data_IF_517822564062
#
_entry.id   IF_517822564062
#
_cell.length_a   1.000
_cell.length_b   1.000
_cell.length_c   1.000
_cell.angle_alpha   90.00
_cell.angle_beta   90.00
_cell.angle_gamma   90.00
#
_symmetry.space_group_name_H-M   'P 1'
#
loop_
_entity.id
_entity.type
_entity.pdbx_description
1 polymer ?
#
# COMPACT_ATOMS: atom_id res chain seq x y z
N UNK A 1 37.62 30.58 -11.34
CA UNK A 1 38.79 30.10 -12.02
C UNK A 1 39.00 28.60 -12.09
N UNK A 2 38.94 27.80 -11.00
CA UNK A 2 40.30 26.11 -11.25
C UNK A 2 39.21 25.28 -10.38
N UNK A 3 37.52 25.49 -11.11
CA UNK A 3 36.54 24.09 -10.59
C UNK A 3 35.84 23.65 -12.23
N UNK A 4 36.48 23.69 -13.05
CA UNK A 4 35.88 23.41 -14.22
C UNK A 4 36.61 22.21 -15.19
N UNK A 5 38.07 22.43 -14.94
CA UNK A 5 38.97 21.08 -15.43
C UNK A 5 38.70 19.32 -14.76
N UNK A 6 38.14 19.14 -14.17
CA UNK A 6 38.04 18.12 -13.60
C UNK A 6 36.30 16.86 -14.38
N UNK A 7 35.13 17.77 -14.66
CA UNK A 7 34.20 16.93 -15.10
C UNK A 7 34.52 16.61 -16.27
N UNK A 8 35.43 16.72 -17.10
CA UNK A 8 35.44 16.55 -18.76
C UNK A 8 36.12 15.26 -19.02
N UNK A 9 36.93 14.78 -18.11
CA UNK A 9 37.73 13.08 -18.15
C UNK A 9 36.90 12.31 -18.07
N UNK A 10 35.81 12.25 -17.27
CA UNK A 10 34.82 11.12 -16.74
C UNK A 10 33.66 10.60 -18.00
N UNK A 11 33.48 11.90 -18.18
CA UNK A 11 32.61 11.79 -19.47
C UNK A 11 32.93 11.03 -20.47
N UNK A 12 34.54 11.48 -21.30
CA UNK A 12 35.23 11.42 -22.16
C UNK A 12 35.50 9.78 -22.03
N UNK A 13 35.94 9.16 -20.70
CA UNK A 13 36.25 8.10 -20.75
C UNK A 13 34.69 6.79 -20.62
N UNK A 14 33.80 7.13 -20.29
CA UNK A 14 32.48 6.36 -19.99
C UNK A 14 31.77 6.63 -21.86
N UNK A 15 32.22 7.38 -22.95
CA UNK A 15 31.96 7.60 -24.13
C UNK A 15 32.88 6.64 -24.76
N UNK A 16 34.28 6.92 -24.63
CA UNK A 16 34.97 5.63 -25.51
C UNK A 16 35.07 4.65 -25.23
N UNK A 17 34.75 3.91 -24.06
CA UNK A 17 34.03 2.36 -23.66
C UNK A 17 33.04 2.07 -24.76
N UNK A 18 32.23 2.89 -24.45
CA UNK A 18 30.97 2.19 -25.43
C UNK A 18 30.93 1.90 -26.61
N UNK A 19 31.85 2.78 -27.43
CA UNK A 19 32.46 2.90 -28.83
C UNK A 19 33.37 2.06 -29.53
N UNK A 20 34.08 1.70 -28.56
CA UNK A 20 35.12 0.73 -29.32
C UNK A 20 34.75 -0.85 -28.66
N UNK A 21 33.49 -0.86 -28.44
CA UNK A 21 33.31 -2.45 -28.65
C UNK A 21 32.66 -2.61 -29.71
N UNK A 22 31.90 -1.65 -30.14
CA UNK A 22 31.00 -2.03 -31.77
C UNK A 22 32.19 -2.54 -32.87
N UNK A 23 33.35 -2.34 -32.57
CA UNK A 23 34.31 -2.76 -33.60
C UNK A 23 35.15 -3.91 -33.71
N UNK A 24 35.09 -5.26 -32.42
CA UNK A 24 36.00 -6.57 -32.33
C UNK A 24 35.17 -7.60 -32.46
N UNK A 25 35.03 -7.93 -33.67
CA UNK A 25 34.58 -9.15 -34.37
C UNK A 25 35.23 -10.42 -33.71
N UNK A 26 35.13 -10.57 -31.82
CA UNK A 26 35.69 -11.55 -31.73
C UNK A 26 34.75 -12.47 -30.70
N UNK A 27 34.75 -13.67 -31.47
CA UNK A 27 33.87 -14.97 -30.80
C UNK A 27 34.38 -15.09 -29.18
N UNK A 28 33.35 -14.74 -28.50
CA UNK A 28 33.34 -15.02 -26.39
C UNK A 28 31.75 -16.74 -26.45
N UNK A 29 32.34 -17.07 -25.95
CA UNK A 29 31.54 -18.28 -25.21
C UNK A 29 30.14 -18.01 -24.29
N UNK A 30 29.98 -18.63 -24.10
CA UNK A 30 28.45 -18.58 -23.22
C UNK A 30 28.88 -18.62 -21.67
N UNK A 31 28.13 -17.98 -20.65
CA UNK A 31 28.43 -18.09 -19.36
C UNK A 31 28.56 -16.88 -18.20
N UNK A 32 28.17 -15.93 -19.15
CA UNK A 32 28.21 -15.02 -17.91
C UNK A 32 26.88 -13.55 -17.96
N UNK A 33 26.37 -13.80 -16.04
CA UNK A 33 25.12 -13.24 -15.71
C UNK A 33 25.59 -11.44 -15.50
N UNK A 34 26.21 -10.58 -16.09
CA UNK A 34 26.79 -9.78 -15.95
C UNK A 34 26.44 -8.60 -17.34
N UNK A 35 25.30 -9.01 -17.96
CA UNK A 35 25.41 -7.90 -19.43
C UNK A 35 23.92 -7.09 -18.59
N UNK A 36 24.59 -5.30 -17.92
CA UNK A 36 23.93 -4.69 -18.23
C UNK A 36 22.89 -4.15 -19.38
N UNK A 37 21.82 -4.69 -19.46
CA UNK A 37 20.77 -4.42 -20.38
C UNK A 37 20.97 -2.65 -20.82
N UNK A 38 21.81 -2.96 -21.65
CA UNK A 38 21.98 -1.60 -23.27
C UNK A 38 21.13 -1.60 -23.75
N UNK A 39 20.10 -0.61 -22.83
CA UNK A 39 19.47 0.19 -23.95
C UNK A 39 17.93 0.95 -23.52
N UNK A 40 18.16 1.02 -22.32
CA UNK A 40 16.55 1.58 -21.58
C UNK A 40 16.97 2.82 -20.87
N UNK A 41 16.55 3.96 -21.57
CA UNK A 41 16.69 5.08 -21.59
C UNK A 41 16.23 5.24 -20.33
N UNK A 42 16.86 6.54 -19.18
CA UNK A 42 16.56 6.98 -17.72
C UNK A 42 14.73 7.34 -17.72
N UNK A 43 14.82 7.91 -18.57
CA UNK A 43 13.70 8.59 -19.42
C UNK A 43 12.30 7.01 -19.29
N UNK A 44 12.37 5.98 -19.73
CA UNK A 44 11.85 4.78 -19.65
C UNK A 44 11.62 4.32 -18.26
N UNK A 45 12.79 4.27 -17.57
CA UNK A 45 13.06 3.48 -16.11
C UNK A 45 12.17 4.38 -15.31
N UNK A 46 11.94 6.07 -15.68
CA UNK A 46 11.16 6.86 -14.74
C UNK A 46 9.68 6.62 -14.55
N UNK A 47 9.66 6.47 -16.08
CA UNK A 47 7.90 5.83 -16.26
C UNK A 47 8.07 4.63 -15.90
N UNK A 48 8.50 3.46 -15.94
CA UNK A 48 8.04 2.24 -14.80
C UNK A 48 8.04 2.67 -13.27
N UNK A 49 8.97 3.09 -12.69
CA UNK A 49 8.47 3.58 -11.48
C UNK A 49 7.38 4.21 -11.51
N UNK A 50 7.02 5.17 -12.09
CA UNK A 50 5.96 6.01 -12.37
C UNK A 50 4.53 5.10 -12.49
N UNK A 51 4.56 3.70 -12.96
CA UNK A 51 3.45 3.25 -13.42
C UNK A 51 3.37 3.61 -14.91
N UNK A 52 3.91 4.54 -15.70
CA UNK A 52 3.30 5.03 -17.10
C UNK A 52 3.67 4.45 -18.51
N UNK A 53 5.05 3.07 -18.23
CA UNK A 53 5.36 2.56 -19.23
C UNK A 53 5.89 1.36 -18.31
N UNK A 54 5.73 -0.27 -19.05
CA UNK A 54 6.10 -1.12 -18.38
C UNK A 54 7.53 -1.97 -18.98
N UNK A 55 8.69 -1.93 -18.18
CA UNK A 55 9.56 -2.80 -18.33
C UNK A 55 10.30 -4.21 -18.24
N UNK A 56 10.93 -4.55 -18.58
CA UNK A 56 10.93 -6.06 -18.38
C UNK A 56 11.05 -6.28 -17.30
N UNK A 57 11.03 -7.48 -16.79
CA UNK A 57 11.02 -7.88 -15.58
C UNK A 57 12.59 -7.76 -14.66
N UNK A 58 13.78 -8.21 -15.56
CA UNK A 58 15.02 -7.94 -15.98
C UNK A 58 15.68 -6.25 -15.86
N UNK A 59 14.87 -5.20 -16.10
CA UNK A 59 15.49 -4.27 -15.76
C UNK A 59 14.60 -3.84 -14.49
N UNK A 60 13.71 -4.18 -14.65
CA UNK A 60 12.97 -3.97 -13.23
C UNK A 60 13.89 -4.50 -12.36
N UNK A 61 14.29 -5.31 -12.18
CA UNK A 61 14.88 -6.19 -10.92
C UNK A 61 16.79 -5.58 -10.78
N UNK A 62 16.97 -5.39 -11.44
CA UNK A 62 18.51 -4.61 -11.98
C UNK A 62 18.03 -3.21 -11.24
N UNK A 63 17.56 -2.49 -11.77
CA UNK A 63 16.92 -0.75 -11.46
C UNK A 63 16.78 -1.08 -9.95
N UNK A 64 15.86 -2.31 -9.24
CA UNK A 64 15.58 -2.25 -7.87
C UNK A 64 16.78 -2.46 -7.28
N UNK A 65 17.96 -3.00 -7.45
CA UNK A 65 19.03 -3.00 -7.00
C UNK A 65 19.93 -1.84 -6.60
N UNK A 66 20.01 -1.02 -7.57
CA UNK A 66 21.16 0.04 -8.33
C UNK A 66 20.77 1.21 -7.78
N UNK A 67 19.78 1.79 -7.67
CA UNK A 67 18.98 3.15 -7.77
C UNK A 67 18.34 3.65 -6.45
N UNK A 68 19.49 3.82 -5.18
CA UNK A 68 19.20 4.98 -4.16
C UNK A 68 20.28 5.45 -3.97
N UNK A 69 21.02 6.84 -4.92
CA UNK A 69 21.64 7.66 -4.39
C UNK A 69 20.59 8.80 -4.27
N UNK A 70 20.71 9.62 -5.49
CA UNK A 70 20.53 11.42 -5.41
C UNK A 70 19.85 12.48 -6.12
N UNK A 71 18.84 11.24 -7.48
CA UNK A 71 17.64 11.92 -8.39
C UNK A 71 16.39 11.68 -8.65
N UNK A 72 15.82 11.87 -7.16
CA UNK A 72 14.00 12.04 -7.70
C UNK A 72 13.55 13.22 -7.67
N UNK A 73 12.82 13.61 -8.61
CA UNK A 73 11.77 14.46 -8.75
C UNK A 73 10.55 14.43 -8.95
N UNK A 74 9.53 14.52 -8.03
CA UNK A 74 8.40 14.09 -7.69
C UNK A 74 7.44 15.53 -8.62
N UNK A 75 7.77 16.04 -9.24
CA UNK A 75 6.92 17.38 -9.72
C UNK A 75 5.60 17.08 -11.12
N UNK A 76 5.65 16.01 -11.97
CA UNK A 76 5.22 15.88 -12.72
C UNK A 76 4.50 14.51 -13.01
N UNK A 77 3.96 13.76 -12.01
CA UNK A 77 3.26 12.67 -11.93
C UNK A 77 1.69 12.77 -12.52
N UNK A 78 0.95 14.23 -12.30
CA UNK A 78 -0.50 14.42 -12.65
C UNK A 78 -0.79 14.33 -14.03
N UNK A 79 0.15 15.04 -14.73
CA UNK A 79 -0.51 15.59 -16.42
C UNK A 79 -0.97 13.68 -17.40
N UNK A 80 -0.83 12.95 -16.66
CA UNK A 80 -1.72 11.86 -17.33
C UNK A 80 -2.35 11.30 -16.91
N UNK A 81 -2.82 10.90 -15.76
CA UNK A 81 -4.03 10.54 -15.31
C UNK A 81 -5.36 11.22 -15.34
N UNK A 82 -4.73 12.18 -16.01
CA UNK A 82 -5.98 13.44 -16.42
C UNK A 82 -6.82 12.97 -17.94
N UNK A 83 -6.18 12.36 -18.67
CA UNK A 83 -6.86 11.87 -20.13
C UNK A 83 -7.38 10.61 -20.10
N UNK A 84 -7.53 9.82 -19.67
CA UNK A 84 -8.59 8.48 -19.26
C UNK A 84 -9.65 8.59 -18.74
N UNK A 85 -9.68 9.41 -17.95
CA UNK A 85 -10.80 9.09 -16.65
C UNK A 85 -12.02 10.02 -17.03
N UNK A 86 -12.06 10.59 -17.99
CA UNK A 86 -13.15 11.46 -18.78
C UNK A 86 -14.32 10.71 -19.36
N UNK A 87 -15.29 9.89 -18.34
CA UNK A 87 -16.52 9.61 -18.57
C UNK A 87 -16.97 8.53 -17.33
N UNK A 88 -17.19 9.43 -16.08
CA UNK A 88 -18.43 9.06 -15.27
C UNK A 88 -18.33 9.68 -13.88
N UNK A 89 -18.85 11.01 -13.67
CA UNK A 89 -19.49 11.43 -12.26
C UNK A 89 -20.71 11.22 -12.02
N UNK A 90 -22.09 10.58 -12.06
CA UNK A 90 -23.33 11.30 -12.26
C UNK A 90 -23.47 11.34 -10.02
N UNK A 91 -23.39 12.40 -10.48
CA UNK A 91 -24.37 13.22 -9.06
C UNK A 91 -23.93 13.10 -7.28
N UNK A 92 -22.96 12.57 -7.00
CA UNK A 92 -22.61 12.49 -5.94
C UNK A 92 -21.54 13.45 -5.31
N UNK A 93 -21.32 14.22 -3.97
CA UNK A 93 -20.43 14.90 -3.54
C UNK A 93 -19.06 14.40 -3.83
N UNK A 94 -17.91 15.42 -4.04
CA UNK A 94 -16.68 15.06 -4.77
C UNK A 94 -16.33 13.86 -3.50
N UNK A 95 -15.42 12.92 -3.69
CA UNK A 95 -14.73 11.86 -3.08
C UNK A 95 -13.59 11.31 -3.62
N UNK A 96 -12.75 10.45 -3.33
CA UNK A 96 -11.64 9.60 -3.35
C UNK A 96 -11.63 8.78 -2.29
N UNK A 97 -12.60 8.60 -1.25
CA UNK A 97 -12.70 7.60 0.12
C UNK A 97 -11.92 6.43 -0.26
N UNK A 98 -10.98 5.49 -0.11
CA UNK A 98 -10.66 4.13 -0.07
C UNK A 98 -12.27 2.91 0.12
N UNK A 99 -12.07 1.76 -0.30
CA UNK A 99 -13.41 1.23 0.30
C UNK A 99 -13.00 0.18 1.05
N UNK A 100 -13.88 -0.26 1.89
CA UNK A 100 -13.70 -0.86 2.91
C UNK A 100 -13.38 -2.10 2.68
N UNK A 101 -12.44 -2.65 3.02
CA UNK A 101 -11.87 -4.28 2.88
C UNK A 101 -12.46 -5.83 3.94
N UNK A 102 -13.56 -4.85 4.81
CA UNK A 102 -14.18 -5.59 5.67
C UNK A 102 -15.44 -6.15 5.45
N UNK A 103 -16.08 -7.36 5.66
CA UNK A 103 -17.21 -7.58 5.52
C UNK A 103 -18.14 -7.15 6.37
N UNK A 104 -17.91 -7.26 7.86
CA UNK A 104 -18.39 -6.34 8.77
C UNK A 104 -17.66 -5.91 9.71
N UNK A 105 -17.70 -4.54 10.05
CA UNK A 105 -17.12 -3.32 11.10
C UNK A 105 -17.55 -3.92 12.60
N UNK A 106 -16.57 -3.99 13.27
CA UNK A 106 -16.98 -4.75 14.68
C UNK A 106 -15.97 -4.04 15.44
N UNK A 107 -16.77 -3.28 16.95
CA UNK A 107 -16.53 -2.84 18.23
C UNK A 107 -15.18 -1.73 18.26
N UNK A 108 -15.81 -0.91 17.10
CA UNK A 108 -14.72 0.26 17.13
C UNK A 108 -16.33 1.39 17.44
N UNK A 109 -17.60 1.43 17.86
CA UNK A 109 -18.13 2.21 17.65
C UNK A 109 -18.03 3.24 18.61
N UNK A 110 -17.43 2.84 19.96
CA UNK A 110 -17.12 3.94 21.00
C UNK A 110 -15.89 4.83 20.64
N UNK A 111 -14.76 4.25 19.81
CA UNK A 111 -13.48 4.83 19.07
C UNK A 111 -14.01 5.94 17.87
N UNK A 112 -15.38 5.66 17.28
CA UNK A 112 -15.80 6.17 16.15
C UNK A 112 -16.77 7.56 16.82
N UNK A 113 -17.40 7.38 17.63
CA UNK A 113 -17.97 8.39 18.33
C UNK A 113 -17.07 9.31 18.75
N UNK A 114 -16.12 8.98 19.53
CA UNK A 114 -15.14 9.53 20.41
C UNK A 114 -13.97 10.68 18.70
N UNK A 115 -14.41 10.04 18.03
CA UNK A 115 -13.33 10.47 16.86
C UNK A 115 -13.88 11.31 16.08
N UNK A 116 -15.88 10.93 16.41
CA UNK A 116 -16.67 12.54 15.77
C UNK A 116 -16.50 13.66 16.65
N UNK A 117 -16.96 13.46 17.96
CA UNK A 117 -16.74 14.48 19.15
C UNK A 117 -15.91 15.48 18.77
N UNK A 118 -14.06 14.50 18.88
CA UNK A 118 -13.18 15.67 19.11
C UNK A 118 -12.92 16.17 17.60
N UNK A 119 -13.54 15.62 16.12
CA UNK A 119 -13.05 16.44 15.10
C UNK A 119 -14.02 17.77 15.11
N UNK A 120 -14.85 17.47 15.81
CA UNK A 120 -16.34 18.45 15.62
C UNK A 120 -15.41 19.82 16.34
N UNK A 121 -14.70 19.52 17.25
CA UNK A 121 -14.48 19.87 18.28
C UNK A 121 -13.23 20.92 17.65
N UNK A 122 -11.88 19.68 17.79
CA UNK A 122 -10.45 20.30 17.50
C UNK A 122 -10.12 21.20 15.90
N UNK A 123 -10.97 20.33 15.45
CA UNK A 123 -10.49 20.55 13.60
C UNK A 123 -9.86 19.23 13.00
N UNK A 124 -8.86 19.03 14.37
CA UNK A 124 -7.11 18.20 13.86
C UNK A 124 -7.57 16.85 14.88
N UNK A 125 -7.80 15.81 14.43
CA UNK A 125 -7.34 14.28 15.17
C UNK A 125 -6.81 13.64 14.26
N UNK A 126 -5.75 12.96 14.83
CA UNK A 126 -4.85 11.82 14.91
C UNK A 126 -5.52 10.53 15.31
N UNK A 127 -5.59 9.34 14.43
CA UNK A 127 -5.93 7.73 14.94
C UNK A 127 -4.57 7.11 14.81
N UNK A 128 -3.99 6.53 16.20
CA UNK A 128 -2.99 6.43 16.54
C UNK A 128 -3.23 5.24 17.04
N UNK A 129 -1.98 3.86 16.79
CA UNK A 129 -1.82 2.40 17.24
C UNK A 129 -1.07 2.91 18.92
N UNK A 130 -1.92 2.33 19.96
CA UNK A 130 -0.93 2.41 21.24
C UNK A 130 0.51 1.86 21.21
N UNK A 131 0.59 0.76 20.77
CA UNK A 131 1.79 -0.18 20.28
C UNK A 131 2.72 -0.31 19.16
N UNK A 132 2.54 1.34 18.26
CA UNK A 132 2.55 0.90 17.04
C UNK A 132 2.65 0.14 15.92
N UNK A 133 1.72 -0.89 16.16
CA UNK A 133 1.18 -2.24 15.33
C UNK A 133 0.68 -1.86 13.88
N UNK A 134 1.11 -2.47 13.35
CA UNK A 134 0.04 -2.27 11.78
C UNK A 134 -1.03 -3.80 12.10
N UNK A 135 -2.29 -3.72 11.06
CA UNK A 135 -3.10 -4.42 11.25
C UNK A 135 -4.37 -4.50 12.34
N UNK A 136 -4.10 -3.09 13.61
CA UNK A 136 -4.98 -2.81 14.68
C UNK A 136 -6.16 -2.10 13.70
N UNK A 137 -6.49 -1.76 12.06
CA UNK A 137 -7.58 -1.36 11.90
C UNK A 137 -7.94 0.55 11.92
N UNK A 138 -6.49 1.45 11.87
CA UNK A 138 -6.56 2.81 11.82
C UNK A 138 -6.77 2.92 10.72
N UNK A 139 -6.79 2.36 9.11
CA UNK A 139 -7.19 3.32 7.92
C UNK A 139 -8.75 2.58 8.03
N UNK A 140 -9.23 1.44 8.39
CA UNK A 140 -10.19 1.08 8.42
C UNK A 140 -11.42 2.24 9.28
N UNK A 141 -10.97 2.49 10.18
CA UNK A 141 -11.77 3.03 11.05
C UNK A 141 -11.67 4.51 10.42
N UNK A 142 -10.68 5.38 9.91
CA UNK A 142 -10.83 6.46 8.85
C UNK A 142 -11.85 6.32 8.04
N UNK A 143 -12.04 5.38 7.25
CA UNK A 143 -12.88 4.91 6.05
C UNK A 143 -14.62 4.78 6.87
N UNK A 144 -14.84 4.41 7.93
CA UNK A 144 -16.06 3.86 8.35
C UNK A 144 -16.32 5.40 8.84
N UNK A 145 -15.33 6.00 9.36
CA UNK A 145 -15.52 7.33 9.75
C UNK A 145 -16.46 8.58 8.57
N UNK A 146 -15.83 8.18 7.42
CA UNK A 146 -15.63 8.71 6.19
C UNK A 146 -16.93 8.32 5.52
N UNK A 147 -17.57 7.63 5.51
CA UNK A 147 -18.50 6.80 5.05
C UNK A 147 -19.48 7.02 6.16
N UNK A 148 -19.69 7.24 7.01
CA UNK A 148 -20.74 7.14 7.87
C UNK A 148 -21.00 8.41 8.37
N UNK A 149 -19.81 9.72 8.12
CA UNK A 149 -20.38 10.83 8.41
C UNK A 149 -20.35 11.77 7.05
N UNK A 150 -20.37 10.53 6.15
CA UNK A 150 -20.29 11.46 4.55
C UNK A 150 -21.64 12.93 4.03
N UNK A 151 -22.03 12.62 5.42
CA UNK A 151 -23.44 13.45 4.63
C UNK A 151 -23.11 15.13 5.01
N UNK A 152 -22.00 14.89 6.70
CA UNK A 152 -21.36 16.36 7.32
C UNK A 152 -20.49 17.22 6.01
N UNK A 153 -20.06 16.69 4.86
CA UNK A 153 -18.88 17.09 4.76
C UNK A 153 -19.03 17.35 2.63
N UNK A 154 -20.27 18.66 2.83
CA UNK A 154 -20.73 18.70 1.19
C UNK A 154 -19.57 19.35 0.75
N UNK A 155 -18.17 19.71 1.14
CA UNK A 155 -17.52 19.83 -0.06
C UNK A 155 -16.27 19.14 -0.22
N UNK A 156 -16.68 18.10 0.19
CA UNK A 156 -16.23 16.82 -0.05
C UNK A 156 -15.29 15.93 0.59
N UNK A 157 -14.73 14.99 0.46
CA UNK A 157 -14.07 13.92 1.35
C UNK A 157 -12.93 13.85 0.45
N UNK A 158 -11.32 13.99 1.23
CA UNK A 158 -10.08 14.09 -0.04
C UNK A 158 -9.04 13.11 0.96
N UNK A 159 -9.21 12.07 0.50
CA UNK A 159 -8.24 11.13 0.99
C UNK A 159 -6.59 10.89 0.39
N UNK A 160 -5.69 11.11 1.33
CA UNK A 160 -4.45 11.66 1.06
C UNK A 160 -3.43 10.29 1.55
N UNK A 161 -2.79 9.95 0.24
CA UNK A 161 -1.91 8.65 0.53
C UNK A 161 -0.65 9.56 1.29
N UNK A 162 -0.22 9.26 2.43
CA UNK A 162 1.32 10.59 2.92
C UNK A 162 2.54 9.83 2.83
N UNK A 163 2.35 8.57 2.79
CA UNK A 163 4.02 7.58 2.74
C UNK A 163 4.29 7.60 1.43
N UNK A 164 3.70 7.55 0.53
CA UNK A 164 3.93 6.91 -1.07
C UNK A 164 4.29 8.63 -1.81
N UNK A 165 3.56 9.59 -1.56
CA UNK A 165 3.61 10.52 -2.78
C UNK A 165 3.42 11.81 -1.82
N UNK A 166 3.83 13.03 -2.31
CA UNK A 166 3.64 14.21 -1.60
C UNK A 166 2.08 14.15 -1.36
N UNK A 167 2.06 14.97 -0.50
CA UNK A 167 -0.25 15.44 0.08
C UNK A 167 -0.02 16.41 -0.80
N UNK A 168 0.76 17.57 -0.86
CA UNK A 168 0.60 18.71 -1.65
C UNK A 168 0.38 18.56 -2.98
N UNK A 169 0.68 17.54 -4.08
CA UNK A 169 0.44 17.23 -4.89
C UNK A 169 -1.02 16.38 -5.58
N UNK A 170 -1.34 15.82 -4.14
CA UNK A 170 -2.36 14.81 -4.40
C UNK A 170 -3.95 16.24 -4.17
N UNK A 171 -3.20 16.92 -3.12
CA UNK A 171 -3.96 17.87 -3.10
C UNK A 171 -4.45 19.07 -4.10
N UNK A 172 -3.59 19.35 -4.79
CA UNK A 172 -3.66 19.78 -6.17
C UNK A 172 -4.27 18.56 -7.41
N UNK A 173 -4.25 17.97 -7.66
CA UNK A 173 -4.63 16.68 -8.41
C UNK A 173 -6.12 16.38 -7.76
N UNK A 174 -6.58 15.92 -6.20
CA UNK A 174 -7.82 15.86 -6.27
C UNK A 174 -9.19 17.12 -6.48
N UNK A 175 -8.11 18.98 -6.60
CA UNK A 175 -9.43 19.78 -6.76
C UNK A 175 -9.54 20.23 -8.09
N UNK A 176 -8.16 19.33 -8.71
CA UNK A 176 -8.56 19.23 -10.57
C UNK A 176 -9.17 18.48 -11.07
N UNK A 177 -9.07 17.49 -10.45
CA UNK A 177 -9.97 16.03 -10.95
C UNK A 177 -11.33 16.22 -10.14
N UNK A 178 -12.05 16.15 -9.24
CA UNK A 178 -13.13 16.03 -8.38
C UNK A 178 -14.04 17.44 -8.49
N UNK A 179 -13.23 18.61 -8.02
CA UNK A 179 -13.84 19.65 -7.94
C UNK A 179 -14.03 20.58 -9.80
N UNK A 180 -12.88 20.33 -10.77
CA UNK A 180 -12.87 21.00 -11.95
C UNK A 180 -12.45 22.55 -11.54
N UNK A 181 -11.18 22.34 -10.39
CA UNK A 181 -10.71 23.65 -10.61
C UNK A 181 -9.38 24.11 -11.55
N UNK A 182 -9.73 25.04 -12.17
CA UNK A 182 -8.61 25.38 -13.05
C UNK A 182 -7.34 25.83 -12.33
N UNK A 183 -6.31 25.33 -12.35
CA UNK A 183 -5.15 26.34 -11.40
C UNK A 183 -4.35 26.81 -12.66
N UNK A 184 -3.95 28.39 -12.34
CA UNK A 184 -3.17 28.52 -13.60
C UNK A 184 -1.95 28.76 -13.48
N UNK A 185 -1.56 28.47 -15.02
CA UNK A 185 -0.11 28.18 -15.02
C UNK A 185 1.07 28.93 -14.61
N UNK A 186 2.41 28.45 -14.34
CA UNK A 186 3.41 29.26 -14.04
C UNK A 186 3.27 29.53 -12.72
N UNK A 187 2.20 29.31 -11.72
CA UNK A 187 2.49 29.53 -10.34
C UNK A 187 3.22 28.19 -9.46
N UNK A 188 4.26 28.57 -8.78
CA UNK A 188 5.13 27.73 -7.83
C UNK A 188 4.36 26.92 -6.84
N UNK A 189 5.04 25.90 -6.71
CA UNK A 189 4.03 24.63 -6.46
C UNK A 189 3.57 24.65 -5.10
N UNK A 190 3.69 25.47 -3.79
CA UNK A 190 3.15 26.07 -2.92
C UNK A 190 2.40 27.22 -2.97
N UNK A 191 2.23 28.09 -4.14
CA UNK A 191 1.09 28.69 -4.46
C UNK A 191 -0.11 27.78 -5.14
N UNK A 192 0.34 26.76 -5.59
CA UNK A 192 -1.00 26.24 -5.95
C UNK A 192 -1.90 25.10 -5.34
N UNK A 193 -1.03 24.91 -4.20
CA UNK A 193 -1.70 24.37 -2.75
C UNK A 193 -2.49 25.26 -2.38
N UNK A 194 -2.39 26.53 -2.20
CA UNK A 194 -2.51 27.43 -1.45
C UNK A 194 -3.75 27.99 -2.34
N UNK A 195 -3.59 27.89 -3.11
CA UNK A 195 -4.53 28.43 -4.56
C UNK A 195 -5.80 26.92 -4.67
N UNK A 196 -5.78 26.23 -4.42
CA UNK A 196 -6.62 24.69 -4.31
C UNK A 196 -6.87 25.25 -2.40
N UNK A 197 -6.67 25.85 -1.56
CA UNK A 197 -7.63 26.05 -0.22
C UNK A 197 -8.50 27.47 -0.60
N UNK A 198 -8.38 28.62 -1.15
CA UNK A 198 -8.94 29.29 -1.39
C UNK A 198 -9.98 29.27 -2.06
N UNK A 199 -10.12 28.14 -3.18
CA UNK A 199 -10.65 28.31 -4.09
C UNK A 199 -11.68 26.70 -4.08
N UNK A 200 -11.55 26.12 -3.08
CA UNK A 200 -12.06 24.54 -2.74
C UNK A 200 -13.88 24.96 -2.60
N UNK A 201 -14.36 23.85 -2.91
CA UNK A 201 -16.02 24.06 -3.08
C UNK A 201 -16.38 24.51 -1.67
N UNK A 202 -17.58 25.18 -1.48
CA UNK A 202 -18.27 25.75 -0.15
C UNK A 202 -18.48 23.93 0.81
N UNK A 203 -19.28 24.61 2.07
CA UNK A 203 -19.16 22.95 2.74
C UNK A 203 -18.13 22.93 3.33
N UNK A 204 -17.97 21.77 4.71
CA UNK A 204 -17.20 20.70 5.29
C UNK A 204 -16.66 19.97 4.48
N UNK A 205 -15.36 20.31 4.69
CA UNK A 205 -14.17 19.09 4.00
C UNK A 205 -13.46 18.14 5.41
N UNK A 206 -13.40 17.04 4.74
CA UNK A 206 -12.90 15.96 5.41
C UNK A 206 -11.56 15.83 4.62
N UNK A 207 -10.23 15.85 5.32
CA UNK A 207 -9.03 15.29 4.29
C UNK A 207 -8.49 14.93 5.77
N UNK A 208 -8.52 13.24 4.68
CA UNK A 208 -8.01 12.33 5.55
C UNK A 208 -6.40 11.87 4.88
N UNK A 209 -4.96 11.73 5.98
CA UNK A 209 -3.93 11.63 5.89
C UNK A 209 -3.57 10.68 6.18
N UNK A 210 -3.57 9.55 5.31
CA UNK A 210 -3.39 8.22 5.66
C UNK A 210 -1.69 7.58 5.45
N UNK A 211 -1.58 6.89 6.52
CA UNK A 211 -0.18 6.38 7.08
C UNK A 211 0.92 7.19 7.17
N UNK A 212 0.67 8.16 7.78
CA UNK A 212 2.02 9.57 8.09
C UNK A 212 3.01 8.69 8.78
N UNK A 213 4.06 9.13 8.09
CA UNK A 213 5.47 8.41 8.93
C UNK A 213 6.00 10.10 9.54
N UNK A 214 6.03 11.15 8.75
CA UNK A 214 6.65 11.96 8.70
C UNK A 214 5.51 13.31 9.00
N UNK A 215 4.73 13.71 9.94
CA UNK A 215 3.85 14.88 9.93
C UNK A 215 4.86 16.10 9.61
N UNK A 216 5.71 16.44 10.30
CA UNK A 216 6.65 18.21 10.05
C UNK A 216 7.22 17.87 8.52
N UNK A 217 7.59 17.27 8.03
CA UNK A 217 7.77 16.99 6.86
C UNK A 217 6.84 16.64 5.51
N UNK A 218 5.94 15.61 5.94
CA UNK A 218 4.84 15.22 4.76
C UNK A 218 3.30 15.90 4.93
N UNK A 219 3.17 16.78 6.03
CA UNK A 219 1.21 16.82 6.46
C UNK A 219 1.18 18.16 6.67
N UNK A 220 2.52 18.82 8.17
CA UNK A 220 2.60 20.18 8.30
C UNK A 220 2.48 21.54 7.21
N UNK A 221 3.37 21.01 6.43
CA UNK A 221 3.21 22.48 5.41
C UNK A 221 2.27 22.21 4.46
N UNK A 222 1.08 21.66 3.87
CA UNK A 222 -0.04 21.59 3.34
C UNK A 222 -1.30 21.48 3.95
N UNK A 223 -1.22 21.55 5.13
CA UNK A 223 -2.62 22.34 6.02
C UNK A 223 -3.47 22.98 5.21
N UNK A 224 -4.63 23.12 5.68
CA UNK A 224 -5.37 24.18 5.15
C UNK A 224 -5.65 25.44 6.20
N UNK A 225 -5.55 26.42 5.74
CA UNK A 225 -5.58 27.65 6.98
C UNK A 225 -5.99 27.49 8.03
N UNK A 226 -5.22 27.38 9.08
CA UNK A 226 -5.86 27.70 10.36
C UNK A 226 -7.23 28.58 11.03
N UNK A 227 -7.38 29.29 10.13
CA UNK A 227 -8.82 30.14 10.17
C UNK A 227 -9.92 29.08 10.07
N UNK A 228 -9.77 28.30 9.30
CA UNK A 228 -10.86 28.07 8.17
C UNK A 228 -11.05 26.72 9.14
N UNK A 229 -12.47 26.86 10.08
CA UNK A 229 -13.23 26.05 10.81
C UNK A 229 -14.03 24.93 9.68
N UNK A 230 -13.68 25.31 8.29
CA UNK A 230 -14.39 24.02 7.26
C UNK A 230 -13.91 22.58 7.21
N UNK A 231 -12.24 22.93 7.35
CA UNK A 231 -11.42 21.81 6.81
C UNK A 231 -11.71 21.00 8.23
N UNK A 232 -11.78 20.19 8.29
CA UNK A 232 -11.56 18.59 9.64
C UNK A 232 -10.34 17.27 8.65
N UNK A 233 -9.65 17.88 9.51
CA UNK A 233 -8.60 16.71 9.73
C UNK A 233 -8.46 15.81 10.35
N UNK A 234 -7.86 14.52 9.50
CA UNK A 234 -7.94 12.81 9.73
C UNK A 234 -6.73 12.65 10.21
N UNK A 235 -5.94 12.48 10.44
CA UNK A 235 -4.27 11.43 10.60
C UNK A 235 -4.80 10.06 10.52
N UNK A 236 -4.20 8.84 10.27
CA UNK A 236 -3.87 8.06 10.40
C UNK A 236 -2.14 7.33 10.82
N UNK A 237 -2.14 7.13 11.68
CA UNK A 237 -0.07 7.01 12.14
C UNK A 237 0.29 5.99 12.77
N UNK A 238 1.34 5.74 12.96
CA UNK A 238 2.25 5.25 14.30
C UNK A 238 2.53 5.74 15.17
N UNK A 239 2.52 7.24 14.62
CA UNK A 239 3.52 8.38 16.19
C UNK A 239 2.56 8.01 17.15
N UNK A 240 3.10 8.93 18.34
CA UNK A 240 2.47 9.42 18.99
C UNK A 240 1.94 10.81 19.18
N UNK A 241 0.79 11.33 19.35
CA UNK A 241 0.61 13.39 19.26
C UNK A 241 0.53 13.28 20.74
N UNK A 242 1.05 15.00 20.97
CA UNK A 242 0.34 15.34 21.82
C UNK A 242 -0.48 16.98 21.88
N UNK A 243 -1.03 17.64 22.83
CA UNK A 243 -1.91 19.09 21.89
C UNK A 243 -0.42 19.42 21.52
N UNK A 244 -0.94 20.51 20.23
CA UNK A 244 -2.80 20.60 20.34
C UNK A 244 -3.21 19.19 19.74
N UNK A 245 -2.21 18.51 18.62
CA UNK A 245 -2.78 17.27 17.78
C UNK A 245 -3.30 15.93 19.05
N UNK A 246 -5.04 15.99 18.78
CA UNK A 246 -5.51 15.01 20.32
C UNK A 246 -5.30 13.86 19.05
N UNK A 247 -5.11 12.33 20.34
CA UNK A 247 -4.84 11.47 19.53
C UNK A 247 -6.10 10.05 20.04
N UNK A 248 -6.19 9.67 18.96
CA UNK A 248 -7.25 8.40 19.59
C UNK A 248 -6.29 7.11 19.74
N UNK A 249 -6.33 6.76 20.52
CA UNK A 249 -5.66 5.18 20.79
C UNK A 249 -5.95 4.26 20.22
N UNK A 250 -6.01 3.27 19.36
CA UNK A 250 -6.50 1.95 19.14
C UNK A 250 -5.35 1.39 19.28
N UNK A 251 -6.11 0.11 20.35
CA UNK A 251 -5.44 -1.11 20.97
C UNK A 251 -5.61 -2.66 20.03
N UNK A 252 -5.60 -3.47 20.26
CA UNK A 252 -5.97 -4.91 20.09
C UNK A 252 -7.49 -4.88 20.34
N UNK A 253 -8.26 -5.81 19.43
CA UNK A 253 -9.41 -6.62 19.74
C UNK A 253 -9.32 -6.89 21.07
N UNK A 254 -10.47 -6.96 22.33
CA UNK A 254 -10.59 -7.89 22.92
C UNK A 254 -11.12 -9.01 22.27
N UNK A 255 -10.86 -9.98 23.55
CA UNK A 255 -11.18 -11.54 23.03
C UNK A 255 -12.35 -11.62 22.93
N UNK A 256 -13.32 -11.38 23.33
CA UNK A 256 -15.00 -11.09 22.60
C UNK A 256 -14.99 -10.53 21.08
N UNK A 257 -14.38 -9.35 20.76
CA UNK A 257 -14.43 -9.36 19.36
C UNK A 257 -13.82 -9.55 18.84
N UNK A 258 -12.53 -10.04 19.00
CA UNK A 258 -12.21 -11.21 18.35
C UNK A 258 -12.59 -12.51 17.73
N UNK A 259 -13.26 -12.90 18.46
CA UNK A 259 -14.06 -13.68 18.33
C UNK A 259 -15.40 -13.96 17.25
N UNK A 260 -15.92 -12.34 17.56
CA UNK A 260 -17.00 -11.61 16.85
C UNK A 260 -16.46 -11.49 15.29
N UNK A 261 -15.64 -11.11 14.99
CA UNK A 261 -14.73 -11.21 13.99
C UNK A 261 -14.49 -12.49 13.24
N UNK A 262 -13.73 -13.43 14.04
CA UNK A 262 -13.59 -14.46 13.69
C UNK A 262 -14.83 -15.83 13.02
N UNK A 263 -16.47 -15.44 13.80
CA UNK A 263 -17.65 -15.46 13.56
C UNK A 263 -18.25 -15.62 12.20
N UNK A 264 -17.78 -13.80 11.86
CA UNK A 264 -18.41 -13.23 10.33
C UNK A 264 -17.46 -13.76 9.56
N UNK A 265 -16.94 -14.77 9.57
CA UNK A 265 -15.99 -15.52 8.54
C UNK A 265 -16.22 -16.78 8.18
N UNK A 266 -16.34 -17.73 9.37
CA UNK A 266 -16.59 -18.92 9.57
C UNK A 266 -18.33 -19.11 9.90
N UNK A 267 -18.59 -18.63 10.21
CA UNK A 267 -20.08 -18.42 10.98
C UNK A 267 -20.33 -19.35 12.38
N UNK A 268 -21.45 -19.41 13.57
CA UNK A 268 -21.01 -19.46 14.72
C UNK A 268 -21.15 -21.02 14.67
N UNK A 269 -21.47 -21.87 14.40
CA UNK A 269 -21.75 -23.34 13.80
C UNK A 269 -20.60 -23.93 14.20
N UNK A 270 -19.79 -23.57 13.17
CA UNK A 270 -18.03 -23.58 13.58
C UNK A 270 -17.49 -23.51 14.73
N UNK A 271 -17.54 -21.95 15.06
CA UNK A 271 -17.06 -21.18 16.34
C UNK A 271 -17.30 -22.46 17.29
N UNK A 272 -19.40 -23.20 17.27
CA UNK A 272 -19.46 -23.73 18.75
C UNK A 272 -19.04 -25.32 18.38
N UNK A 273 -18.24 -25.54 17.48
CA UNK A 273 -18.28 -26.74 17.41
C UNK A 273 -15.94 -27.06 18.42
N UNK A 274 -15.93 -25.74 18.19
CA UNK A 274 -14.37 -25.73 18.74
C UNK A 274 -14.16 -24.51 19.87
N UNK A 275 -14.64 -24.31 20.62
CA UNK A 275 -14.77 -23.00 20.54
C UNK A 275 -13.55 -22.43 22.16
N UNK A 276 -13.45 -23.57 22.73
CA UNK A 276 -11.99 -23.13 23.52
C UNK A 276 -10.55 -22.86 22.74
N UNK A 277 -10.97 -23.70 21.02
CA UNK A 277 -9.67 -23.75 20.04
C UNK A 277 -9.91 -22.28 19.10
N UNK A 278 -10.71 -21.99 19.13
CA UNK A 278 -11.19 -20.86 18.60
C UNK A 278 -10.79 -19.36 19.49
N UNK A 279 -10.60 -19.18 20.50
CA UNK A 279 -10.29 -18.28 21.20
C UNK A 279 -8.68 -18.77 21.64
N UNK A 280 -8.02 -19.59 21.75
CA UNK A 280 -6.87 -19.73 21.76
C UNK A 280 -6.26 -19.44 20.54
N UNK A 281 -6.72 -19.45 19.48
CA UNK A 281 -6.54 -18.84 18.19
C UNK A 281 -6.08 -17.68 17.83
N UNK A 282 -7.46 -17.05 18.22
CA UNK A 282 -7.65 -15.40 18.09
C UNK A 282 -6.34 -15.42 19.38
N UNK A 283 -6.34 -15.59 20.59
CA UNK A 283 -5.25 -15.27 21.32
C UNK A 283 -3.81 -15.61 20.97
N UNK A 284 -3.74 -16.33 20.26
CA UNK A 284 -2.41 -16.75 19.45
C UNK A 284 -2.07 -15.81 18.23
N UNK A 285 -2.94 -15.41 17.54
CA UNK A 285 -3.11 -14.37 15.91
C UNK A 285 -2.97 -12.89 17.96
N UNK A 286 -2.68 -12.84 18.63
CA UNK A 286 -2.24 -11.39 19.01
C UNK A 286 -3.78 -10.85 19.28
N UNK A 287 -4.92 -10.69 18.98
CA UNK A 287 -6.15 -10.26 18.74
C UNK A 287 -5.62 -9.24 17.54
N UNK A 288 -5.34 -9.06 16.97
CA UNK A 288 -5.20 -8.56 15.88
C UNK A 288 -6.22 -8.71 14.63
N UNK A 289 -7.38 -7.61 14.13
CA UNK A 289 -7.87 -7.46 13.27
C UNK A 289 -7.24 -8.49 12.20
N UNK A 290 -5.91 -7.97 11.46
CA UNK A 290 -5.77 -8.40 10.25
C UNK A 290 -5.32 -9.91 10.20
N UNK A 291 -4.49 -10.58 11.42
CA UNK A 291 -4.66 -11.63 11.35
C UNK A 291 -5.28 -12.72 11.41
N UNK A 292 -6.83 -12.06 12.19
CA UNK A 292 -7.74 -12.65 12.34
C UNK A 292 -8.62 -13.17 11.13
N UNK A 293 -8.78 -11.72 10.25
CA UNK A 293 -9.33 -11.67 8.82
C UNK A 293 -8.77 -12.70 8.10
N UNK A 294 -7.18 -12.50 7.90
CA UNK A 294 -6.66 -13.61 7.10
C UNK A 294 -6.87 -15.21 7.65
N UNK A 295 -6.64 -15.27 8.44
CA UNK A 295 -7.19 -16.71 9.24
C UNK A 295 -8.46 -17.23 8.97
N UNK A 296 -9.43 -16.50 9.29
CA UNK A 296 -11.19 -16.52 8.99
C UNK A 296 -11.25 -17.03 7.43
N UNK A 297 -10.54 -16.08 6.72
CA UNK A 297 -10.72 -16.33 5.39
C UNK A 297 -9.99 -17.54 4.41
N UNK A 298 -8.61 -17.63 5.02
CA UNK A 298 -8.53 -19.47 4.98
C UNK A 298 -9.31 -20.70 5.56
N UNK A 299 -10.08 -20.28 6.45
CA UNK A 299 -10.97 -20.89 6.65
C UNK A 299 -12.24 -21.00 5.76
N UNK A 300 -12.14 -20.15 5.45
CA UNK A 300 -13.85 -20.18 4.59
C UNK A 300 -13.86 -20.94 3.43
N UNK A 301 -12.24 -21.07 2.68
CA UNK A 301 -12.03 -21.53 1.43
C UNK A 301 -11.80 -23.15 1.47
N UNK A 302 -11.44 -23.68 3.50
CA UNK A 302 -11.80 -24.70 3.46
C UNK A 302 -12.68 -25.34 4.32
N UNK A 303 -13.73 -25.78 4.64
CA UNK A 303 -14.91 -26.18 4.82
C UNK A 303 -14.49 -27.52 6.03
N UNK A 304 -13.45 -28.32 5.18
CA UNK A 304 -13.07 -29.97 6.04
C UNK A 304 -12.43 -29.99 7.29
N UNK A 305 -11.16 -28.08 7.02
CA UNK A 305 -9.84 -27.93 7.97
C UNK A 305 -11.04 -27.61 9.32
N UNK A 306 -10.69 -28.57 10.34
CA UNK A 306 -10.97 -28.09 11.61
C UNK A 306 -9.88 -26.59 11.96
N UNK A 307 -10.79 -25.68 13.02
CA UNK A 307 -9.92 -24.77 14.07
C UNK A 307 -8.06 -25.53 15.01
N UNK A 308 -8.58 -26.50 15.30
CA UNK A 308 -7.29 -26.73 15.65
C UNK A 308 -6.52 -27.42 15.06
N UNK A 309 -6.84 -27.74 13.51
CA UNK A 309 -5.49 -27.97 12.80
C UNK A 309 -5.28 -27.06 11.84
N UNK A 310 -5.86 -26.09 11.98
CA UNK A 310 -5.33 -24.71 11.21
C UNK A 310 -4.63 -24.49 12.55
N UNK A 311 -4.52 -23.95 13.91
CA UNK A 311 -4.09 -23.63 15.03
C UNK A 311 -2.38 -24.24 14.62
N UNK A 312 -2.81 -25.50 14.54
CA UNK A 312 -1.36 -26.24 14.83
C UNK A 312 -0.76 -25.66 13.51
N UNK A 313 -0.84 -26.31 12.33
CA UNK A 313 -0.12 -25.26 11.17
C UNK A 313 0.25 -24.02 11.46
N UNK A 314 -0.27 -23.05 12.01
CA UNK A 314 0.03 -21.95 12.10
C UNK A 314 1.05 -21.72 13.11
N UNK A 315 1.05 -22.59 14.04
CA UNK A 315 2.27 -22.85 15.09
C UNK A 315 3.41 -23.49 14.68
N UNK A 316 3.35 -24.34 13.63
CA UNK A 316 4.36 -24.92 13.14
C UNK A 316 5.08 -23.93 12.17
N UNK A 317 4.53 -23.29 11.50
CA UNK A 317 4.82 -22.14 10.32
C UNK A 317 5.96 -21.29 11.06
N UNK A 318 4.98 -20.84 12.30
CA UNK A 318 6.12 -19.99 13.23
C UNK A 318 7.04 -20.49 13.84
N UNK A 319 7.49 -21.65 14.09
CA UNK A 319 8.41 -22.39 14.70
C UNK A 319 9.43 -22.53 13.70
N UNK A 320 9.65 -23.05 12.60
CA UNK A 320 9.72 -22.79 11.35
C UNK A 320 10.80 -21.90 10.90
N UNK A 321 10.31 -20.51 10.94
CA UNK A 321 10.46 -19.55 10.87
C UNK A 321 11.19 -18.68 11.97
N UNK A 322 10.98 -19.00 13.14
CA UNK A 322 12.14 -18.72 14.21
C UNK A 322 13.71 -19.29 14.07
N UNK A 323 13.59 -20.50 13.45
CA UNK A 323 14.24 -21.70 13.38
C UNK A 323 15.59 -21.24 12.50
N UNK A 324 14.78 -20.39 11.38
CA UNK A 324 15.49 -19.76 10.30
C UNK A 324 16.03 -18.43 10.60
N UNK A 325 15.27 -17.45 11.48
CA UNK A 325 15.91 -16.46 12.28
C UNK A 325 17.38 -16.72 12.98
N UNK A 326 16.82 -17.97 13.93
CA UNK A 326 17.91 -17.43 14.83
C UNK A 326 19.41 -18.38 14.13
N UNK A 327 19.09 -19.17 13.21
CA UNK A 327 20.35 -19.08 12.37
C UNK A 327 20.67 -18.33 11.19
N UNK A 328 20.36 -17.18 10.56
CA UNK A 328 20.76 -16.43 10.27
C UNK A 328 20.94 -14.89 10.94
N UNK A 329 20.75 -14.36 12.05
CA UNK A 329 21.12 -12.98 12.69
C UNK A 329 20.49 -13.12 14.18
N UNK A 330 21.33 -13.31 15.05
CA UNK A 330 21.43 -12.52 16.35
C UNK A 330 21.24 -10.83 16.65
N UNK A 331 20.29 -10.34 16.07
CA UNK A 331 19.94 -8.72 16.59
C UNK A 331 18.49 -8.72 16.84
N UNK A 332 18.29 -8.16 17.66
CA UNK A 332 16.90 -7.17 18.31
C UNK A 332 16.15 -7.71 18.97
N UNK A 333 15.79 -8.84 19.95
CA UNK A 333 14.55 -8.87 20.64
C UNK A 333 14.31 -7.92 21.19
N UNK A 334 13.62 -6.45 21.23
CA UNK A 334 12.95 -5.95 22.65
C UNK A 334 11.38 -5.96 22.37
N UNK A 335 10.90 -6.28 23.50
CA UNK A 335 9.27 -6.02 23.61
C UNK A 335 8.21 -6.58 23.16
N UNK A 336 7.28 -7.05 23.62
CA UNK A 336 6.37 -7.62 23.60
C UNK A 336 5.61 -7.63 22.44
N UNK A 337 5.88 -7.54 21.93
CA UNK A 337 5.12 -7.14 20.61
C UNK A 337 5.47 -8.37 19.16
N UNK A 338 6.14 -9.28 19.62
CA UNK A 338 6.53 -10.55 19.07
C UNK A 338 5.83 -11.82 18.33
N UNK A 339 4.85 -11.67 19.49
CA UNK A 339 3.75 -12.95 19.03
C UNK A 339 2.33 -12.96 18.34
N UNK A 340 2.28 -11.19 18.40
CA UNK A 340 1.01 -10.69 17.43
C UNK A 340 1.48 -10.74 16.19
N UNK A 341 3.16 -10.14 16.20
CA UNK A 341 3.62 -10.18 14.93
C UNK A 341 3.71 -11.40 14.19
N UNK A 342 4.61 -12.06 15.11
CA UNK A 342 4.56 -14.02 14.46
C UNK A 342 3.72 -14.49 14.35
N UNK A 343 2.20 -14.06 14.93
CA UNK A 343 1.00 -14.53 14.10
C UNK A 343 0.12 -14.32 13.19
N UNK A 344 0.46 -12.66 12.64
CA UNK A 344 0.12 -11.96 11.57
C UNK A 344 1.31 -12.80 10.40
N UNK A 345 1.95 -12.80 10.38
CA UNK A 345 3.25 -13.39 9.56
C UNK A 345 3.13 -14.78 9.32
N UNK A 346 2.51 -15.56 10.28
CA UNK A 346 2.41 -16.75 10.24
C UNK A 346 1.52 -16.80 9.17
N UNK A 347 0.00 -16.13 9.40
CA UNK A 347 -1.14 -16.41 8.92
C UNK A 347 -0.93 -15.83 6.84
N UNK A 348 -0.12 -14.98 6.57
CA UNK A 348 0.58 -14.49 5.16
C UNK A 348 1.51 -16.07 4.90
N UNK A 349 2.07 -16.78 5.92
CA UNK A 349 2.76 -17.67 5.17
C UNK A 349 2.04 -18.87 4.88
N UNK A 350 0.51 -19.01 5.50
CA UNK A 350 -0.02 -19.91 5.29
C UNK A 350 -0.97 -19.94 4.11
N UNK A 351 -1.20 -18.82 3.64
CA UNK A 351 -1.41 -18.44 2.80
C UNK A 351 -1.49 -18.07 1.31
N UNK A 352 -0.34 -17.85 1.19
CA UNK A 352 1.23 -18.03 0.86
C UNK A 352 1.43 -19.66 0.19
N UNK A 353 1.43 -20.52 0.75
CA UNK A 353 1.80 -21.84 0.34
C UNK A 353 0.43 -22.29 0.10
N UNK A 354 -0.79 -21.89 -0.23
CA UNK A 354 -2.18 -22.29 -0.47
C UNK A 354 -1.82 -21.99 -2.53
N UNK A 355 -1.07 -20.24 -2.49
CA UNK A 355 -1.54 -20.14 -3.95
C UNK A 355 -0.52 -20.90 -4.67
N UNK A 356 -1.00 -21.47 -5.68
CA UNK A 356 -0.10 -22.02 -7.18
C UNK A 356 1.25 -20.83 -7.66
N UNK A 357 2.14 -21.68 -8.33
CA UNK A 357 3.15 -20.52 -8.99
C UNK A 357 2.74 -19.38 -9.30
N UNK A 358 1.88 -19.31 -10.30
CA UNK A 358 1.26 -18.06 -10.84
C UNK A 358 0.61 -16.94 -9.80
N UNK A 359 0.00 -17.06 -8.87
CA UNK A 359 -0.42 -16.72 -7.88
C UNK A 359 0.42 -15.93 -7.41
N UNK A 360 1.44 -16.27 -6.69
CA UNK A 360 2.81 -16.40 -6.10
C UNK A 360 3.76 -15.08 -6.83
N UNK A 361 3.72 -15.45 -8.54
CA UNK A 361 4.38 -14.54 -9.35
C UNK A 361 3.64 -12.90 -9.05
N UNK A 362 2.71 -13.71 -9.22
CA UNK A 362 1.58 -12.52 -9.53
C UNK A 362 1.67 -11.50 -7.87
N UNK A 363 1.73 -12.08 -6.98
CA UNK A 363 1.76 -11.25 -5.52
C UNK A 363 3.14 -10.91 -5.36
N UNK A 364 4.05 -11.43 -5.95
CA UNK A 364 5.55 -10.84 -6.25
C UNK A 364 5.71 -10.03 -6.70
N UNK A 365 5.18 -9.68 -7.97
CA UNK A 365 5.02 -8.31 -9.44
C UNK A 365 3.79 -7.35 -8.38
N UNK A 366 2.81 -7.63 -7.90
CA UNK A 366 2.55 -6.96 -7.35
C UNK A 366 2.63 -5.57 -6.20
N UNK A 367 3.69 -6.32 -5.41
CA UNK A 367 4.94 -5.65 -4.06
C UNK A 367 5.63 -4.89 -4.89
N UNK A 368 6.09 -4.85 -6.28
CA UNK A 368 6.58 -4.24 -7.09
C UNK A 368 6.17 -2.60 -7.08
N UNK A 369 5.04 -2.75 -7.10
CA UNK A 369 4.47 -1.32 -7.26
C UNK A 369 4.33 -0.31 -6.20
N UNK A 370 4.42 0.66 -6.10
CA UNK A 370 3.90 1.94 -5.05
C UNK A 370 2.52 1.33 -4.45
N UNK A 371 2.85 1.27 -3.21
CA UNK A 371 1.32 1.30 -1.94
C UNK A 371 0.48 2.50 -2.53
N UNK A 372 0.03 1.95 -3.79
CA UNK A 372 -1.05 3.15 -4.14
C UNK A 372 -2.45 2.16 -5.01
N UNK A 373 -3.58 3.24 -5.02
CA UNK A 373 -4.18 1.92 -6.33
C UNK A 373 -3.47 1.60 -7.35
N UNK A 374 -3.79 0.71 -8.03
CA UNK A 374 -3.07 0.25 -9.28
C UNK A 374 -3.84 -0.43 -10.15
N UNK A 375 -3.83 0.58 -11.04
CA UNK A 375 -4.67 -0.19 -12.73
C UNK A 375 -4.65 -1.40 -12.96
N UNK A 376 -5.48 -2.38 -13.47
CA UNK A 376 -5.09 -3.74 -13.43
C UNK A 376 -4.37 -3.69 -15.08
N UNK A 377 -4.33 -3.11 -15.58
CA UNK A 377 -3.85 -2.48 -16.94
C UNK A 377 -2.16 -2.60 -17.08
N UNK A 378 -1.77 -2.03 -16.30
CA UNK A 378 -0.45 -1.60 -15.94
C UNK A 378 -0.09 -2.56 -15.56
N UNK A 379 -0.50 -4.25 -14.66
CA UNK A 379 -0.28 -5.06 -13.94
C UNK A 379 0.15 -6.01 -15.03
N UNK A 380 -1.00 -5.94 -15.84
CA UNK A 380 -0.87 -6.97 -17.12
C UNK A 380 0.19 -6.52 -17.96
N UNK A 381 0.31 -5.42 -18.59
CA UNK A 381 1.58 -4.96 -19.32
C UNK A 381 2.63 -5.35 -18.68
N UNK A 382 2.98 -5.30 -17.52
CA UNK A 382 4.32 -5.49 -16.77
C UNK A 382 4.23 -6.88 -16.94
N UNK A 383 3.37 -7.79 -17.03
CA UNK A 383 3.55 -9.31 -17.42
C UNK A 383 3.88 -9.45 -18.69
N UNK A 384 2.86 -9.31 -19.49
CA UNK A 384 3.00 -9.36 -20.91
C UNK A 384 4.86 -8.50 -21.25
N UNK A 385 5.42 -7.76 -20.74
CA UNK A 385 6.62 -7.48 -20.98
C UNK A 385 7.82 -8.63 -20.21
N UNK A 386 7.06 -8.75 -18.85
CA UNK A 386 8.16 -9.90 -18.69
C UNK A 386 8.43 -10.93 -19.51
N UNK A 387 7.16 -11.86 -20.14
CA UNK A 387 7.05 -12.89 -20.55
C UNK A 387 7.93 -12.51 -21.72
N UNK A 388 7.87 -11.94 -22.46
CA UNK A 388 8.13 -11.29 -24.18
C UNK A 388 10.15 -10.89 -23.70
N UNK A 389 9.95 -10.74 -22.81
CA UNK A 389 11.68 -10.47 -22.85
C UNK A 389 12.30 -11.41 -21.79
N UNK A 390 12.13 -12.74 -21.11
CA UNK A 390 12.55 -13.59 -20.69
C UNK A 390 13.40 -14.89 -21.64
N UNK A 391 13.88 -15.44 -21.80
CA UNK A 391 15.17 -16.42 -22.90
C UNK A 391 14.38 -17.77 -22.96
N UNK A 392 13.27 -17.99 -21.68
CA UNK A 392 11.94 -19.14 -21.86
C UNK A 392 10.89 -18.73 -22.57
N UNK A 393 10.53 -17.75 -23.76
CA UNK A 393 9.58 -17.74 -24.57
C UNK A 393 8.39 -18.24 -24.30
N UNK A 394 8.07 -18.14 -22.86
CA UNK A 394 6.78 -18.59 -22.58
C UNK A 394 5.72 -16.80 -22.77
N UNK A 395 4.44 -17.68 -23.75
CA UNK A 395 3.80 -16.84 -23.85
C UNK A 395 2.95 -16.42 -22.63
N UNK A 396 2.22 -14.78 -22.58
CA UNK A 396 1.35 -14.35 -21.76
C UNK A 396 -0.20 -15.38 -22.06
N UNK A 397 -0.86 -15.77 -20.72
CA UNK A 397 -1.48 -16.01 -20.65
C UNK A 397 -2.89 -15.18 -20.12
N UNK A 398 -3.67 -14.91 -20.06
CA UNK A 398 -4.41 -14.01 -19.63
C UNK A 398 -5.57 -14.74 -18.77
N UNK A 399 -5.47 -16.00 -19.20
CA UNK A 399 -6.88 -16.74 -17.96
C UNK A 399 -5.90 -17.22 -16.69
N UNK A 400 -4.78 -17.59 -16.78
CA UNK A 400 -3.65 -17.69 -16.01
C UNK A 400 -3.57 -16.76 -15.33
N UNK A 401 -3.48 -15.47 -15.59
CA UNK A 401 -3.36 -14.03 -15.22
C UNK A 401 -4.15 -13.29 -14.24
N UNK A 402 -5.69 -14.08 -14.93
CA UNK A 402 -7.35 -13.53 -14.02
C UNK A 402 -7.45 -14.61 -12.89
N UNK A 403 -7.18 -15.81 -13.11
CA UNK A 403 -7.32 -16.73 -12.26
C UNK A 403 -6.33 -16.53 -10.97
N UNK A 404 -5.14 -15.88 -11.60
CA UNK A 404 -4.03 -15.37 -10.45
C UNK A 404 -4.56 -14.76 -9.35
N UNK A 405 -5.30 -13.46 -10.04
CA UNK A 405 -5.73 -12.16 -9.60
C UNK A 405 -6.86 -12.97 -8.84
N UNK A 406 -7.58 -13.66 -8.90
CA UNK A 406 -8.97 -13.97 -8.70
C UNK A 406 -9.09 -14.70 -7.12
N UNK A 407 -7.51 -15.40 -7.48
CA UNK A 407 -7.09 -16.27 -6.13
C UNK A 407 -6.48 -15.32 -5.10
N UNK A 408 -5.91 -14.59 -5.26
CA UNK A 408 -5.05 -13.39 -4.66
C UNK A 408 -6.47 -12.22 -3.97
N UNK A 409 -7.31 -12.47 -4.35
CA UNK A 409 -8.57 -11.52 -3.79
C UNK A 409 -9.66 -12.80 -2.61
N UNK A 410 -9.35 -13.91 -3.44
CA UNK A 410 -10.37 -15.05 -2.44
C UNK A 410 -9.19 -14.92 -1.11
N UNK A 411 -8.33 -14.89 -1.32
CA UNK A 411 -7.30 -14.68 0.21
C UNK A 411 -7.05 -13.81 0.30
N UNK A 412 -7.60 -12.63 0.11
CA UNK A 412 -7.28 -11.38 0.65
C UNK A 412 -5.89 -10.36 0.93
N UNK A 413 -5.65 -11.21 -0.07
CA UNK A 413 -3.91 -10.59 -0.18
C UNK A 413 -3.72 -9.39 -1.62
N UNK A 414 -4.72 -9.38 -2.30
CA UNK A 414 -5.44 -8.35 -3.41
C UNK A 414 -6.68 -7.38 -2.85
N UNK A 415 -6.72 -6.30 -2.59
CA UNK A 415 -7.91 -5.73 -2.54
C UNK A 415 -8.73 -4.78 -3.34
N UNK A 416 -10.01 -4.79 -3.84
CA UNK A 416 -10.58 -4.19 -5.07
C UNK A 416 -10.85 -2.64 -4.78
N UNK A 417 -10.76 -1.99 -5.50
CA UNK A 417 -10.68 -0.59 -5.51
C UNK A 417 -12.04 -0.20 -6.07
N UNK A 418 -13.34 0.74 -5.75
CA UNK A 418 -14.92 0.71 -6.18
C UNK A 418 -14.77 1.75 -6.60
N UNK A 419 -13.91 2.58 -6.98
CA UNK A 419 -14.21 4.09 -7.27
C UNK A 419 -13.11 4.78 -8.68
N UNK A 420 -12.63 3.59 -9.30
CA UNK A 420 -12.01 3.37 -10.26
C UNK A 420 -12.28 2.03 -10.58
N UNK A 421 -12.64 1.69 -11.56
CA UNK A 421 -13.40 0.18 -12.79
C UNK A 421 -11.76 -0.22 -12.82
N UNK A 422 -11.56 -1.55 -12.03
CA UNK A 422 -10.59 -2.29 -12.77
C UNK A 422 -8.72 -2.02 -11.33
N UNK A 423 -9.04 -1.12 -10.47
CA UNK A 423 -8.11 -0.46 -9.88
C UNK A 423 -7.70 -1.47 -8.23
N UNK A 424 -6.66 -2.02 -7.98
CA UNK A 424 -5.97 -3.27 -6.66
C UNK A 424 -5.22 -2.33 -5.70
N UNK A 425 -5.05 -2.64 -4.53
CA UNK A 425 -4.42 -2.77 -3.88
C UNK A 425 -3.83 -3.89 -2.75
N UNK A 426 -3.02 -3.18 -2.69
CA UNK A 426 -1.63 -4.26 -1.24
C UNK A 426 -2.44 -3.49 0.06
N UNK A 427 -2.79 -4.32 1.02
CA UNK A 427 -1.90 -4.10 2.45
C UNK A 427 -0.86 -3.72 2.82
N UNK A 428 -0.31 -2.98 3.40
CA UNK A 428 1.05 -2.10 3.25
C UNK A 428 1.62 -3.66 4.11
N UNK A 429 1.65 -4.36 4.95
CA UNK A 429 2.13 -5.96 5.52
C UNK A 429 1.71 -7.04 4.50
N UNK A 430 0.86 -7.44 3.73
CA UNK A 430 0.75 -7.92 2.41
C UNK A 430 2.00 -7.62 1.76
N UNK A 431 2.07 -6.42 1.05
CA UNK A 431 3.12 -5.94 0.52
C UNK A 431 4.52 -6.24 0.49
N UNK A 432 4.74 -5.49 1.92
CA UNK A 432 6.11 -6.04 2.72
C UNK A 432 6.15 -7.66 2.81
N UNK A 433 5.11 -8.47 3.11
CA UNK A 433 5.59 -9.85 2.89
C UNK A 433 6.11 -10.37 1.38
N UNK A 434 4.98 -9.81 0.55
CA UNK A 434 5.54 -10.46 -0.73
C UNK A 434 6.70 -10.18 -1.66
N UNK A 435 7.46 -8.63 -1.26
CA UNK A 435 8.82 -8.35 -0.82
C UNK A 435 9.79 -9.03 -0.15
N UNK A 436 9.46 -9.84 0.44
CA UNK A 436 10.21 -10.81 1.14
C UNK A 436 10.45 -11.53 0.68
N UNK A 437 9.12 -12.25 -0.19
CA UNK A 437 9.29 -13.57 -1.02
C UNK A 437 9.91 -13.12 -2.49
N UNK A 438 10.05 -12.37 -2.96
CA UNK A 438 11.01 -11.98 -3.66
C UNK A 438 12.87 -11.97 -4.08
N UNK A 439 12.79 -11.22 -2.53
CA UNK A 439 14.46 -11.20 -2.38
C UNK A 439 15.09 -12.73 -1.47
N UNK A 440 13.69 -13.46 -1.24
CA UNK A 440 14.27 -14.75 -0.63
C UNK A 440 14.54 -16.15 -2.17
#
# INVERSE_FOLDING_TARGET
>A
MQMERAGCGKQAMLVRTINNDSNNNRKYQDGDVSRPVRNTSKATLNKFVRGSEAVSYEIARQFCVYIWPDEWRPEHWYEWLTTEVDKKIETGKPSNTPHSGVVKFIGREPELEQLHAQLQQSGLVAISALEGMGGVGKTELAIQYSQRYASLYEGGICWLHAREFNVGTQIVGFTQSYLNLKIPEGLEFSTQVAFCWRNWEKGNVLLVFDDVVNYRQDVEPYLPPSSSSRFKVLITTRLKFGPPIQSIPLDIFSPSQSLDLLTTFIGEERIQREPDVARTLCKWLGYLPLGIELTGRYLITRDDLSISTLLFRLQEKAKKREAIKHNALQLDEKIGTSTARRGVEAAFDLSWDELDDHSRHLGQLMSLFAQAPIPWNLAEETEKKYCNNTEINKEFDIEEFEDARAKLIDFHLLNISQQEENTYRLHPLIREFFRSKLEA
#
